data_IF_458249765539
#
_entry.id   IF_458249765539
#
_cell.length_a   1.000
_cell.length_b   1.000
_cell.length_c   1.000
_cell.angle_alpha   90.00
_cell.angle_beta   90.00
_cell.angle_gamma   90.00
#
_symmetry.space_group_name_H-M   'P 1'
#
loop_
_entity.id
_entity.type
_entity.pdbx_description
1 polymer ?
#
# COMPACT_ATOMS: atom_id res chain seq x y z
N UNK A 1 -24.10 -2.80 10.22
CA UNK A 1 -24.22 -4.51 9.22
C UNK A 1 -24.56 -5.18 10.19
N UNK A 2 -26.04 -6.04 9.76
CA UNK A 2 -26.41 -7.08 10.38
C UNK A 2 -25.26 -7.55 11.02
N UNK A 3 -24.95 -8.77 11.98
CA UNK A 3 -24.69 -10.23 12.23
C UNK A 3 -24.79 -11.19 11.47
N UNK A 4 -25.93 -11.20 10.89
CA UNK A 4 -26.00 -12.10 9.87
C UNK A 4 -25.65 -12.11 8.24
N UNK A 5 -24.87 -10.91 7.55
CA UNK A 5 -24.41 -10.61 6.91
C UNK A 5 -22.92 -11.62 6.78
N UNK A 6 -22.29 -11.39 8.34
CA UNK A 6 -20.80 -11.50 8.63
C UNK A 6 -21.24 -13.08 9.10
N UNK A 7 -22.26 -13.87 9.28
CA UNK A 7 -21.93 -15.28 9.64
C UNK A 7 -22.36 -16.17 8.53
N UNK A 8 -23.05 -15.65 7.34
CA UNK A 8 -23.11 -16.46 5.98
C UNK A 8 -21.89 -16.66 5.65
N UNK A 9 -20.55 -15.61 5.64
CA UNK A 9 -19.32 -16.09 4.83
C UNK A 9 -18.52 -16.72 5.49
N UNK A 10 -18.42 -17.63 7.33
CA UNK A 10 -17.29 -17.74 7.77
C UNK A 10 -17.64 -19.22 8.58
N UNK A 11 -18.98 -20.00 7.48
CA UNK A 11 -19.74 -21.33 8.55
C UNK A 11 -18.76 -22.45 8.32
N UNK A 12 -17.39 -22.75 6.75
CA UNK A 12 -16.89 -24.27 7.15
C UNK A 12 -15.25 -24.27 6.75
N UNK A 13 -14.29 -23.14 7.48
CA UNK A 13 -12.82 -23.10 6.87
C UNK A 13 -11.66 -22.88 8.21
N UNK A 14 -11.29 -24.11 8.14
CA UNK A 14 -9.83 -24.42 9.38
C UNK A 14 -8.68 -23.28 8.91
N UNK A 15 -8.71 -22.48 8.10
CA UNK A 15 -7.88 -21.34 7.95
C UNK A 15 -7.96 -20.39 8.91
N UNK A 16 -8.94 -20.32 9.56
CA UNK A 16 -8.88 -18.89 10.25
C UNK A 16 -8.39 -19.25 11.82
N UNK A 17 -8.08 -20.29 12.12
CA UNK A 17 -7.52 -20.54 13.31
C UNK A 17 -6.11 -20.80 12.99
N UNK A 18 -5.55 -21.28 11.94
CA UNK A 18 -3.89 -20.69 11.41
C UNK A 18 -3.60 -19.14 11.31
N UNK A 19 -4.19 -18.09 11.35
CA UNK A 19 -4.87 -16.95 11.11
C UNK A 19 -4.49 -16.03 12.30
N UNK A 20 -5.72 -16.67 13.09
CA UNK A 20 -5.30 -16.11 14.79
C UNK A 20 -4.28 -16.67 15.40
N UNK A 21 -3.42 -17.61 15.28
CA UNK A 21 -2.63 -18.80 15.58
C UNK A 21 -1.16 -17.65 15.49
N UNK A 22 -1.14 -17.20 14.23
CA UNK A 22 -0.11 -16.76 13.69
C UNK A 22 0.03 -15.08 13.64
N UNK A 23 -1.21 -14.18 14.28
CA UNK A 23 -1.37 -13.10 14.50
C UNK A 23 -1.23 -12.76 16.29
N UNK A 24 -1.47 -13.85 16.75
CA UNK A 24 -1.43 -13.85 18.42
C UNK A 24 -0.17 -14.59 18.52
N UNK A 25 1.08 -15.26 18.35
CA UNK A 25 2.32 -15.43 19.10
C UNK A 25 2.45 -15.48 20.33
N UNK A 26 2.35 -16.33 21.61
CA UNK A 26 2.67 -16.13 22.33
C UNK A 26 2.75 -14.80 23.38
N UNK A 27 1.78 -14.12 23.30
CA UNK A 27 1.17 -13.74 24.48
C UNK A 27 0.58 -14.66 25.72
N UNK A 28 1.28 -15.03 26.67
CA UNK A 28 0.54 -16.29 27.70
C UNK A 28 -0.82 -15.34 27.94
N UNK A 29 -1.39 -14.23 27.76
CA UNK A 29 -2.53 -13.29 28.31
C UNK A 29 -3.97 -13.82 26.95
N UNK A 30 -3.28 -14.03 25.56
CA UNK A 30 -3.95 -14.60 24.46
C UNK A 30 -4.59 -16.08 24.84
N UNK A 31 -5.69 -16.39 26.02
CA UNK A 31 -6.19 -17.42 26.52
C UNK A 31 -6.49 -18.60 24.82
N UNK A 32 -6.69 -19.85 24.95
CA UNK A 32 -7.17 -20.74 23.76
C UNK A 32 -8.84 -20.17 23.45
N UNK A 33 -9.40 -19.87 24.67
CA UNK A 33 -10.87 -19.14 24.34
C UNK A 33 -11.49 -17.82 23.49
N UNK A 34 -10.06 -17.17 24.15
CA UNK A 34 -10.36 -16.16 23.16
C UNK A 34 -10.23 -16.14 20.98
N UNK A 35 -9.46 -17.13 21.08
CA UNK A 35 -9.21 -17.25 19.55
C UNK A 35 -10.47 -18.15 19.69
N UNK A 36 -10.96 -19.18 20.18
CA UNK A 36 -11.98 -19.74 19.98
C UNK A 36 -13.59 -19.10 20.25
N UNK A 37 -13.50 -17.86 20.81
CA UNK A 37 -14.55 -16.95 20.89
C UNK A 37 -14.98 -15.87 19.85
N UNK A 38 -13.76 -16.06 19.42
CA UNK A 38 -13.64 -15.04 17.76
C UNK A 38 -13.79 -16.01 17.11
N UNK A 39 -13.36 -17.59 16.61
CA UNK A 39 -14.25 -18.59 15.79
C UNK A 39 -15.26 -19.26 15.85
N UNK A 40 -16.00 -18.81 17.39
CA UNK A 40 -17.75 -19.26 17.89
C UNK A 40 -18.51 -18.10 17.22
N UNK A 41 -18.04 -16.56 17.72
CA UNK A 41 -18.94 -15.60 17.06
C UNK A 41 -18.93 -15.49 15.15
N UNK A 42 -17.92 -16.06 14.47
CA UNK A 42 -17.78 -15.74 13.48
C UNK A 42 -18.68 -16.91 12.78
N UNK A 43 -18.45 -18.18 13.52
CA UNK A 43 -19.34 -19.71 13.31
C UNK A 43 -20.84 -19.46 13.39
N UNK A 44 -21.14 -18.26 14.35
CA UNK A 44 -22.21 -18.27 15.33
C UNK A 44 -23.30 -19.25 15.64
N UNK A 45 -22.14 -20.11 16.96
CA UNK A 45 -22.61 -21.28 17.26
C UNK A 45 -23.05 -20.21 18.86
N UNK A 46 -24.46 -20.21 18.80
CA UNK A 46 -25.23 -19.19 19.76
C UNK A 46 -25.36 -17.92 19.82
N UNK A 47 -26.95 -17.66 20.25
CA UNK A 47 -27.01 -16.30 20.05
C UNK A 47 -26.44 -15.25 21.15
N UNK A 48 -24.93 -14.41 20.22
CA UNK A 48 -24.88 -13.76 21.30
C UNK A 48 -25.06 -12.68 21.06
N UNK A 49 -25.54 -11.41 22.55
CA UNK A 49 -26.56 -10.05 21.90
C UNK A 49 -25.03 -9.50 21.29
N UNK A 50 -25.74 -8.26 20.84
CA UNK A 50 -24.98 -6.72 19.97
C UNK A 50 -23.95 -6.60 21.16
N UNK A 51 -23.00 -7.49 21.57
CA UNK A 51 -21.66 -6.95 22.63
C UNK A 51 -20.45 -6.18 21.79
N UNK A 52 -20.41 -4.65 22.39
CA UNK A 52 -19.30 -4.28 21.45
C UNK A 52 -17.97 -4.96 22.00
N UNK A 53 -17.00 -5.12 21.20
CA UNK A 53 -15.34 -5.74 20.91
C UNK A 53 -14.85 -5.72 21.79
N UNK A 54 -14.84 -4.57 23.18
CA UNK A 54 -14.11 -4.51 24.18
C UNK A 54 -14.83 -5.13 25.59
N UNK A 55 -15.96 -5.06 25.10
CA UNK A 55 -17.16 -5.96 26.10
C UNK A 55 -16.60 -7.79 25.89
N UNK A 56 -16.19 -8.50 25.01
CA UNK A 56 -15.87 -9.59 24.70
C UNK A 56 -14.68 -9.92 25.73
N UNK A 57 -13.64 -8.91 25.74
CA UNK A 57 -12.07 -8.55 26.27
C UNK A 57 -11.83 -8.35 27.57
N UNK A 58 -13.51 -7.95 28.50
CA UNK A 58 -13.27 -7.66 29.71
C UNK A 58 -14.15 -8.50 30.46
N UNK A 59 -13.74 -8.94 31.28
CA UNK A 59 -14.93 -9.58 32.48
C UNK A 59 -15.00 -8.28 33.17
N UNK A 60 -16.57 -8.31 32.59
CA UNK A 60 -16.86 -6.74 33.46
C UNK A 60 -16.58 -5.74 33.81
N UNK A 61 -16.02 -4.66 32.63
CA UNK A 61 -15.67 -3.20 33.57
C UNK A 61 -16.32 -2.30 32.99
N UNK A 62 -16.66 -0.68 33.45
CA UNK A 62 -17.55 0.09 33.50
C UNK A 62 -16.60 1.10 31.90
N UNK A 63 -17.91 1.69 31.16
CA UNK A 63 -16.92 2.43 30.02
C UNK A 63 -16.27 3.48 30.65
N UNK A 64 -15.18 4.09 30.27
CA UNK A 64 -14.62 5.19 30.57
C UNK A 64 -15.20 6.54 30.90
N UNK A 65 -16.00 7.78 31.37
CA UNK A 65 -16.65 8.58 31.50
C UNK A 65 -16.01 9.30 30.50
N UNK A 66 -17.04 10.33 30.22
CA UNK A 66 -17.18 11.24 29.17
C UNK A 66 -16.16 12.38 28.85
N UNK A 67 -15.70 12.79 27.89
CA UNK A 67 -14.62 13.72 28.06
C UNK A 67 -15.77 15.24 28.44
N UNK A 68 -14.64 15.35 29.21
CA UNK A 68 -14.97 16.87 29.70
C UNK A 68 -14.67 18.17 29.09
N UNK A 69 -13.74 18.35 28.39
CA UNK A 69 -13.33 19.40 27.05
C UNK A 69 -14.24 19.73 25.68
N UNK A 70 -14.56 20.65 25.73
CA UNK A 70 -14.98 21.11 24.08
C UNK A 70 -14.00 21.50 23.37
N UNK A 71 -13.41 20.52 22.71
CA UNK A 71 -12.70 20.19 21.71
C UNK A 71 -12.76 20.17 19.99
N UNK A 72 -12.66 20.81 18.61
CA UNK A 72 -13.22 20.26 17.70
C UNK A 72 -12.84 19.18 17.13
N UNK A 73 -13.02 18.95 16.20
CA UNK A 73 -12.80 17.13 15.61
C UNK A 73 -11.39 17.44 14.91
N UNK A 74 -9.98 17.52 15.25
CA UNK A 74 -9.18 18.67 14.82
C UNK A 74 -7.96 17.22 15.11
N UNK A 75 -7.85 16.71 16.15
CA UNK A 75 -6.97 15.55 16.46
C UNK A 75 -7.32 14.55 15.79
N UNK A 76 -6.07 14.16 14.44
CA UNK A 76 -6.03 12.12 14.50
C UNK A 76 -4.30 11.71 14.89
N UNK A 77 -4.50 11.07 14.78
CA UNK A 77 -4.09 9.91 15.22
C UNK A 77 -3.77 8.74 13.85
N UNK A 78 -2.38 9.09 13.72
CA UNK A 78 -1.84 8.31 12.36
C UNK A 78 -1.23 7.14 13.12
N UNK A 79 -1.82 5.83 12.90
CA UNK A 79 -1.45 4.79 13.46
C UNK A 79 -0.56 3.66 11.91
N UNK A 80 0.48 3.38 12.13
CA UNK A 80 1.22 2.98 10.68
C UNK A 80 3.10 2.54 10.88
N UNK A 81 3.69 2.40 9.66
CA UNK A 81 4.71 1.95 10.30
C UNK A 81 5.80 2.83 9.90
N UNK A 82 6.55 3.04 11.60
CA UNK A 82 7.19 4.71 11.73
C UNK A 82 8.91 3.89 11.88
N UNK A 83 8.99 3.08 11.22
CA UNK A 83 10.38 2.68 11.23
C UNK A 83 11.25 3.09 9.87
N UNK A 84 12.32 2.90 9.62
CA UNK A 84 13.20 3.26 8.44
C UNK A 84 13.25 2.27 7.03
N UNK A 85 13.67 2.66 6.00
CA UNK A 85 13.83 2.20 4.85
C UNK A 85 12.86 1.03 3.95
N UNK A 86 11.66 1.28 4.29
CA UNK A 86 10.56 0.45 3.50
C UNK A 86 9.25 1.49 2.72
N UNK A 87 8.74 0.99 1.85
CA UNK A 87 7.69 1.87 1.25
C UNK A 87 6.55 2.10 2.29
N UNK A 88 6.29 0.99 3.40
CA UNK A 88 5.43 1.18 4.02
C UNK A 88 5.50 2.43 4.87
N UNK A 89 6.93 2.70 5.31
CA UNK A 89 7.27 3.56 6.15
C UNK A 89 7.55 4.85 5.31
N UNK A 90 7.81 5.00 4.47
CA UNK A 90 7.59 6.18 3.25
C UNK A 90 5.82 6.66 3.32
N UNK A 91 5.02 5.58 3.00
CA UNK A 91 3.56 5.72 2.45
C UNK A 91 3.25 6.26 4.37
N UNK A 92 4.16 5.95 5.53
CA UNK A 92 3.28 6.61 6.78
C UNK A 92 4.10 8.19 6.72
N UNK A 93 5.04 8.30 6.50
CA UNK A 93 5.65 9.57 6.45
C UNK A 93 4.98 10.73 6.09
N UNK A 94 4.71 10.13 4.13
CA UNK A 94 3.91 11.26 3.32
C UNK A 94 2.28 11.53 3.89
N UNK A 95 1.45 10.60 4.68
CA UNK A 95 0.56 10.72 5.42
C UNK A 95 0.55 11.87 6.53
N UNK A 96 1.24 11.81 7.60
CA UNK A 96 1.99 12.75 8.20
C UNK A 96 2.09 13.88 8.13
N UNK A 97 3.12 14.29 7.04
CA UNK A 97 3.48 15.09 6.66
C UNK A 97 1.96 16.31 6.06
N UNK A 98 0.80 15.12 4.87
CA UNK A 98 -0.13 16.03 4.49
C UNK A 98 -1.25 16.00 5.52
N UNK A 99 -1.28 15.24 6.69
CA UNK A 99 -2.56 15.50 7.69
C UNK A 99 -1.62 17.01 8.76
N UNK A 100 -0.64 17.18 8.61
CA UNK A 100 0.02 18.33 9.41
C UNK A 100 -0.60 19.40 8.55
N UNK A 101 0.02 19.35 7.47
CA UNK A 101 -0.33 20.50 5.99
C UNK A 101 -1.64 20.98 5.90
N UNK A 102 -2.71 19.80 5.86
CA UNK A 102 -4.11 20.12 6.60
C UNK A 102 -4.59 20.90 7.39
N UNK A 103 -3.98 21.49 8.40
CA UNK A 103 -4.12 22.21 9.94
C UNK A 103 -4.58 21.57 11.08
N UNK A 104 -4.35 19.91 10.78
CA UNK A 104 -4.50 19.28 11.95
C UNK A 104 -3.68 18.88 12.73
N UNK A 105 -4.07 18.62 14.05
CA UNK A 105 -3.22 18.20 14.83
C UNK A 105 -3.22 17.00 15.11
N UNK A 106 -1.74 16.17 14.57
CA UNK A 106 -1.42 14.80 14.34
C UNK A 106 -0.50 14.61 15.36
N UNK A 107 -0.18 13.37 16.01
CA UNK A 107 0.11 12.15 16.96
C UNK A 107 0.32 11.37 15.92
N UNK A 108 1.47 10.68 16.04
CA UNK A 108 1.70 9.20 15.85
C UNK A 108 2.32 8.28 16.37
N UNK A 109 1.58 6.90 16.15
CA UNK A 109 1.76 5.81 17.29
C UNK A 109 2.23 4.53 15.98
N UNK A 110 3.43 3.90 16.50
CA UNK A 110 3.75 2.62 15.60
C UNK A 110 3.53 1.78 15.63
N UNK A 111 2.92 1.18 14.66
CA UNK A 111 2.44 -0.48 14.78
C UNK A 111 3.27 -1.50 15.04
N UNK A 112 4.45 -1.27 15.04
CA UNK A 112 5.49 -2.09 15.68
C UNK A 112 5.94 -2.32 17.07
N UNK A 113 5.19 -1.35 18.04
CA UNK A 113 4.83 -1.38 19.32
C UNK A 113 4.92 -2.63 19.96
N UNK A 114 5.51 -2.94 21.33
CA UNK A 114 5.15 -3.87 21.77
C UNK A 114 3.29 -3.54 22.21
N UNK A 115 2.59 -4.94 22.68
CA UNK A 115 1.38 -4.22 22.89
C UNK A 115 1.11 -3.93 24.56
N UNK A 116 1.97 -3.52 25.41
CA UNK A 116 1.87 -2.61 26.56
C UNK A 116 2.11 -1.26 25.80
N UNK A 117 3.31 -1.03 25.16
CA UNK A 117 3.60 0.49 24.72
C UNK A 117 2.37 1.36 23.75
N UNK A 118 2.22 -0.10 23.25
CA UNK A 118 0.88 0.74 22.05
C UNK A 118 -0.26 0.92 22.94
N UNK A 119 -0.52 -0.12 24.18
CA UNK A 119 -1.98 0.64 24.32
C UNK A 119 -1.50 2.11 25.56
N UNK A 120 -0.61 1.53 26.24
CA UNK A 120 -0.21 2.90 26.91
C UNK A 120 -0.44 4.64 25.81
N UNK A 121 0.78 4.18 24.92
CA UNK A 121 0.73 5.44 24.18
C UNK A 121 -0.86 5.77 22.97
N UNK A 122 -1.60 5.07 22.92
CA UNK A 122 -2.95 5.14 22.38
C UNK A 122 -3.46 5.52 23.62
N UNK A 123 -3.48 5.51 24.78
CA UNK A 123 -4.58 5.98 26.29
C UNK A 123 -4.19 7.19 26.34
N UNK A 124 -2.66 7.75 27.00
CA UNK A 124 -2.18 8.94 26.75
C UNK A 124 -2.60 10.07 25.27
N UNK A 125 -2.72 9.10 24.27
CA UNK A 125 -3.05 10.43 22.88
C UNK A 125 -4.25 10.44 23.37
N UNK A 126 -5.72 9.59 23.74
CA UNK A 126 -6.80 9.77 24.22
C UNK A 126 -7.19 10.76 25.15
N UNK A 127 -6.79 10.60 26.41
CA UNK A 127 -6.99 11.52 27.16
C UNK A 127 -6.55 13.00 26.87
N UNK A 128 -5.96 13.40 25.81
CA UNK A 128 -6.00 14.75 25.69
C UNK A 128 -6.65 14.81 23.85
N UNK A 129 -7.53 14.22 23.51
CA UNK A 129 -8.41 14.26 22.75
C UNK A 129 -9.84 14.59 23.03
N UNK A 130 -10.32 15.46 22.04
CA UNK A 130 -11.85 16.01 22.15
C UNK A 130 -12.79 14.68 22.32
N UNK A 131 -14.65 14.72 22.22
CA UNK A 131 -15.26 13.41 21.85
C UNK A 131 -14.63 12.92 20.02
N UNK A 132 -14.90 11.59 19.73
CA UNK A 132 -14.70 11.19 18.54
C UNK A 132 -13.63 11.58 17.47
N UNK A 133 -11.82 11.54 18.28
CA UNK A 133 -11.19 11.93 17.74
C UNK A 133 -11.06 10.69 16.16
N UNK A 134 -9.84 11.53 15.40
CA UNK A 134 -9.99 10.73 14.18
C UNK A 134 -8.52 10.02 14.01
N UNK A 135 -8.88 8.23 14.05
CA UNK A 135 -7.53 7.66 13.69
C UNK A 135 -7.55 7.00 12.15
N UNK A 136 -6.19 7.78 11.76
CA UNK A 136 -5.69 6.58 10.66
C UNK A 136 -5.08 5.66 10.41
N UNK A 137 -5.30 4.68 10.17
CA UNK A 137 -4.33 3.42 10.12
C UNK A 137 -3.84 2.91 8.94
N UNK A 138 -2.70 3.24 9.16
CA UNK A 138 -1.95 3.25 7.81
C UNK A 138 -1.34 1.96 7.58
N UNK A 139 -2.03 0.78 7.95
CA UNK A 139 -1.83 -0.32 7.67
C UNK A 139 -2.75 -1.62 6.72
N UNK A 140 -2.43 -2.61 6.46
CA UNK A 140 -2.95 -3.51 5.71
C UNK A 140 -4.19 -3.90 6.48
N UNK A 141 -5.54 -4.42 5.77
CA UNK A 141 -6.59 -4.80 6.17
C UNK A 141 -6.44 -5.60 6.93
N UNK A 142 -5.75 -6.59 6.59
CA UNK A 142 -5.49 -8.14 7.65
C UNK A 142 -4.69 -7.51 9.04
N UNK A 143 -4.49 -6.21 9.17
CA UNK A 143 -3.59 -6.06 10.11
C UNK A 143 -4.68 -5.23 11.54
N UNK A 144 -5.50 -4.37 10.83
CA UNK A 144 -6.35 -4.24 11.23
C UNK A 144 -6.95 -4.78 12.66
N UNK A 145 -7.16 -5.91 12.80
CA UNK A 145 -7.85 -6.58 13.80
C UNK A 145 -6.97 -6.85 15.07
N UNK A 146 -5.28 -6.36 14.91
CA UNK A 146 -4.24 -6.53 15.59
C UNK A 146 -4.56 -5.17 16.77
N UNK A 147 -4.41 -4.01 15.71
CA UNK A 147 -5.07 -2.59 16.45
C UNK A 147 -5.81 -2.60 17.80
N UNK A 148 -6.91 -3.11 17.21
CA UNK A 148 -8.26 -3.50 18.31
C UNK A 148 -8.36 -4.68 19.34
N UNK A 149 -7.29 -5.22 19.13
CA UNK A 149 -6.60 -6.91 20.13
C UNK A 149 -5.72 -6.06 21.04
N UNK A 150 -4.93 -4.93 20.54
CA UNK A 150 -4.10 -4.56 21.65
C UNK A 150 -4.62 -2.91 21.93
N UNK A 151 -5.92 -2.80 22.13
CA UNK A 151 -6.23 -1.78 22.49
C UNK A 151 -7.47 -2.04 24.44
N UNK A 152 -6.62 -2.09 24.70
CA UNK A 152 -7.19 -2.80 26.05
C UNK A 152 -8.49 -2.42 26.76
N UNK A 153 -8.34 -1.04 26.45
CA UNK A 153 -9.77 0.04 27.24
C UNK A 153 -10.68 0.36 26.13
N UNK A 154 -10.86 -0.36 24.79
CA UNK A 154 -11.75 -0.38 24.13
C UNK A 154 -11.57 1.41 23.22
N UNK A 155 -10.61 2.05 23.25
CA UNK A 155 -9.96 3.35 22.76
C UNK A 155 -10.75 3.57 21.37
N UNK A 156 -10.67 2.82 20.45
CA UNK A 156 -10.69 2.58 19.64
C UNK A 156 -12.28 2.64 18.95
N UNK A 157 -13.12 1.61 19.75
CA UNK A 157 -14.39 1.44 19.66
C UNK A 157 -15.40 3.36 19.54
N UNK A 158 -14.75 4.06 20.27
CA UNK A 158 -15.28 5.35 20.17
C UNK A 158 -14.06 6.35 19.37
N UNK A 159 -13.68 6.18 18.76
CA UNK A 159 -12.40 6.63 17.72
C UNK A 159 -13.68 6.73 16.00
N UNK A 160 -13.33 7.58 15.22
CA UNK A 160 -13.49 7.41 13.99
C UNK A 160 -12.35 6.70 12.80
N UNK A 161 -12.60 5.75 12.87
CA UNK A 161 -11.26 4.80 12.27
C UNK A 161 -11.52 4.56 10.98
N UNK A 162 -10.15 5.25 9.96
CA UNK A 162 -9.53 5.50 8.79
C UNK A 162 -8.90 4.16 8.83
N UNK A 163 -9.27 3.27 7.27
CA UNK A 163 -7.97 2.52 6.80
C UNK A 163 -7.51 3.12 5.69
N UNK A 164 -6.18 3.07 5.68
CA UNK A 164 -5.47 3.80 4.14
C UNK A 164 -5.26 2.49 4.08
N UNK A 165 -5.59 1.78 2.67
CA UNK A 165 -5.11 0.39 2.59
C UNK A 165 -4.42 0.44 1.26
N UNK A 166 -3.19 -0.20 1.03
CA UNK A 166 -2.52 -0.57 -0.06
C UNK A 166 -2.83 -1.93 -0.40
N UNK A 167 -3.27 -2.21 -1.80
CA UNK A 167 -3.26 -3.66 -2.10
C UNK A 167 -2.26 -3.98 -3.61
N UNK A 168 -2.21 -5.37 -3.92
CA UNK A 168 -1.65 -5.60 -5.24
C UNK A 168 -2.00 -6.54 -6.05
N UNK A 169 -3.14 -7.19 -5.90
CA UNK A 169 -4.16 -8.00 -6.15
C UNK A 169 -5.22 -7.57 -6.70
N UNK A 170 -5.55 -7.91 -7.91
CA UNK A 170 -7.48 -7.49 -8.08
C UNK A 170 -8.78 -7.71 -7.16
N UNK A 171 -8.61 -8.77 -5.99
CA UNK A 171 -9.20 -8.79 -5.15
C UNK A 171 -8.72 -8.68 -3.66
N UNK A 172 -9.33 -8.32 -2.80
CA UNK A 172 -9.16 -8.60 -1.61
C UNK A 172 -9.28 -9.76 -1.19
N UNK A 173 -7.68 -10.41 -0.64
CA UNK A 173 -8.25 -11.75 0.18
C UNK A 173 -9.11 -11.79 1.35
N UNK A 174 -10.01 -12.81 1.68
CA UNK A 174 -10.75 -13.15 2.77
C UNK A 174 -10.51 -12.75 3.76
N UNK A 175 -9.08 -12.98 4.33
CA UNK A 175 -8.48 -12.47 5.41
C UNK A 175 -8.35 -11.33 6.30
N UNK A 176 -8.71 -9.97 4.95
CA UNK A 176 -8.91 -8.67 4.86
C UNK A 176 -10.23 -8.40 5.43
N UNK A 177 -11.06 -9.26 5.32
CA UNK A 177 -13.22 -8.81 5.56
C UNK A 177 -12.63 -8.24 6.80
N UNK A 178 -12.52 -9.13 7.46
CA UNK A 178 -12.59 -8.11 9.31
C UNK A 178 -12.08 -7.08 9.64
N UNK A 179 -11.23 -6.47 8.76
CA UNK A 179 -9.92 -5.45 8.70
C UNK A 179 -11.15 -4.20 8.15
N UNK A 180 -11.64 -4.57 7.24
CA UNK A 180 -12.26 -3.90 6.67
C UNK A 180 -13.78 -3.38 7.36
N UNK A 181 -14.34 -4.60 8.01
CA UNK A 181 -15.46 -4.64 8.63
C UNK A 181 -15.24 -3.58 9.74
N UNK A 182 -13.92 -3.43 10.40
CA UNK A 182 -13.89 -2.39 11.54
C UNK A 182 -13.58 -0.88 11.74
N UNK A 183 -13.01 -0.93 10.01
CA UNK A 183 -13.11 0.71 9.95
C UNK A 183 -14.53 1.71 9.44
N UNK A 184 -14.35 2.78 9.85
CA UNK A 184 -15.51 3.60 9.37
C UNK A 184 -15.52 4.16 8.06
N UNK A 185 -14.15 4.02 7.46
CA UNK A 185 -13.91 4.16 6.31
C UNK A 185 -12.94 3.73 5.41
N UNK A 186 -12.51 4.09 4.33
CA UNK A 186 -11.41 3.37 3.69
C UNK A 186 -10.61 4.63 2.90
N UNK A 187 -9.24 4.70 2.62
CA UNK A 187 -8.60 5.48 1.88
C UNK A 187 -8.06 5.16 0.93
N UNK A 188 -7.61 4.88 -0.21
CA UNK A 188 -6.92 4.49 -0.99
C UNK A 188 -6.23 5.32 -2.16
N UNK A 189 -5.01 5.07 -2.54
CA UNK A 189 -4.06 5.99 -3.00
C UNK A 189 -5.01 6.49 -4.63
N UNK A 190 -5.27 4.93 -4.94
CA UNK A 190 -5.47 4.61 -6.47
C UNK A 190 -7.18 4.56 -6.36
N UNK A 191 -7.37 4.88 -7.87
CA UNK A 191 -8.76 4.13 -8.54
C UNK A 191 -8.96 2.22 -8.07
N UNK A 192 -7.58 2.14 -8.76
CA UNK A 192 -7.10 0.58 -8.61
C UNK A 192 -7.88 -0.29 -7.41
N UNK A 193 -6.62 0.20 -6.42
CA UNK A 193 -7.02 0.22 -4.76
C UNK A 193 -8.81 0.00 -4.49
N UNK A 194 -8.87 1.28 -4.99
CA UNK A 194 -10.31 1.99 -4.58
C UNK A 194 -11.66 0.75 -4.88
N UNK A 195 -11.36 -0.11 -6.18
CA UNK A 195 -12.39 -0.70 -6.99
C UNK A 195 -11.81 -2.42 -5.98
N UNK A 196 -10.62 -2.82 -5.79
CA UNK A 196 -10.55 -3.85 -4.74
C UNK A 196 -11.46 -3.47 -3.34
N UNK A 197 -11.56 -2.66 -2.70
CA UNK A 197 -12.64 -2.61 -1.39
C UNK A 197 -13.86 -1.90 -1.57
N UNK A 198 -13.80 -1.87 -2.75
CA UNK A 198 -15.69 -1.36 -2.73
C UNK A 198 -16.82 -2.13 -2.92
N UNK A 199 -16.19 -3.37 -3.07
CA UNK A 199 -17.40 -4.70 -3.10
C UNK A 199 -17.94 -4.60 -1.40
N UNK A 200 -16.98 -4.17 -0.23
CA UNK A 200 -17.25 -4.57 1.17
C UNK A 200 -18.89 -3.57 1.62
N UNK A 201 -18.82 -2.88 0.71
CA UNK A 201 -19.75 -1.56 0.94
C UNK A 201 -19.42 -0.77 2.15
N UNK A 202 -18.14 -0.49 2.50
CA UNK A 202 -17.46 0.51 3.13
C UNK A 202 -17.58 2.11 2.91
N UNK A 203 -17.69 3.11 2.77
CA UNK A 203 -17.45 4.13 1.70
C UNK A 203 -15.31 4.12 1.56
N UNK A 204 -15.57 4.09 0.14
CA UNK A 204 -13.93 3.83 -0.10
C UNK A 204 -13.91 5.53 -0.68
N UNK A 205 -13.00 5.86 -0.60
CA UNK A 205 -12.34 7.73 -0.98
C UNK A 205 -10.85 7.29 -1.38
N UNK A 206 -10.76 7.60 -2.64
CA UNK A 206 -9.22 7.81 -3.46
C UNK A 206 -8.57 9.33 -2.98
N UNK A 207 -7.72 9.02 -1.75
CA UNK A 207 -7.05 10.42 -1.69
C UNK A 207 -5.86 10.53 -2.13
N UNK A 208 -5.14 9.77 -2.78
CA UNK A 208 -3.66 9.85 -3.39
C UNK A 208 -2.84 9.85 -2.92
N UNK A 209 -1.89 10.29 -3.30
CA UNK A 209 -0.85 10.35 -2.06
C UNK A 209 0.21 11.69 -2.22
N UNK A 210 1.05 12.13 -1.44
CA UNK A 210 1.91 13.73 -1.17
C UNK A 210 3.42 12.96 -1.53
N UNK A 211 3.61 13.15 -3.21
CA UNK A 211 5.09 12.33 -3.41
C UNK A 211 5.93 13.80 -3.00
N UNK A 212 7.56 13.62 -2.57
CA UNK A 212 8.42 14.89 -2.92
C UNK A 212 8.65 14.74 -4.42
N UNK A 213 7.98 15.07 -4.68
CA UNK A 213 8.42 15.75 -6.10
C UNK A 213 8.31 17.64 -5.80
N UNK A 214 9.43 18.07 -6.29
CA UNK A 214 9.62 19.52 -5.90
C UNK A 214 10.10 20.02 -7.32
N UNK A 215 9.78 21.08 -7.24
CA UNK A 215 9.67 22.12 -8.83
C UNK A 215 11.26 22.56 -9.17
N UNK A 216 11.54 22.73 -7.81
CA UNK A 216 12.90 22.95 -7.65
C UNK A 216 13.93 21.88 -8.34
N UNK A 217 13.82 20.70 -8.15
CA UNK A 217 14.30 19.56 -8.70
C UNK A 217 15.01 19.86 -10.10
N UNK A 218 16.41 20.05 -10.46
CA UNK A 218 16.89 19.92 -11.95
C UNK A 218 16.59 19.08 -12.75
N UNK A 219 15.54 19.26 -13.69
CA UNK A 219 15.44 18.74 -14.77
C UNK A 219 16.74 18.18 -15.08
N UNK A 220 16.99 16.63 -15.52
CA UNK A 220 17.71 16.08 -15.66
C UNK A 220 18.44 16.23 -17.34
N UNK A 221 19.93 16.72 -17.02
CA UNK A 221 20.17 17.17 -18.33
C UNK A 221 20.42 15.91 -19.50
N UNK A 222 19.77 16.45 -20.49
CA UNK A 222 19.83 14.93 -21.39
C UNK A 222 21.34 14.16 -21.28
N UNK A 223 21.34 13.19 -21.20
CA UNK A 223 21.97 12.30 -21.45
C UNK A 223 22.91 12.31 -22.48
N UNK A 224 24.63 12.76 -21.97
CA UNK A 224 25.21 13.14 -23.08
C UNK A 224 25.00 12.19 -24.81
N UNK A 225 25.08 13.17 -25.54
CA UNK A 225 24.39 12.37 -26.99
C UNK A 225 25.68 11.34 -27.29
N UNK A 226 26.76 11.39 -26.61
CA UNK A 226 28.06 10.10 -26.70
C UNK A 226 27.76 8.41 -25.28
N UNK A 227 26.57 8.77 -24.86
CA UNK A 227 27.12 8.32 -23.46
C UNK A 227 26.14 6.69 -24.21
N UNK A 228 25.49 5.50 -23.71
CA UNK A 228 24.72 4.99 -24.20
C UNK A 228 23.28 5.11 -23.39
N UNK A 229 22.58 4.65 -23.66
CA UNK A 229 21.06 4.76 -23.27
C UNK A 229 20.71 3.86 -22.57
N UNK A 230 20.38 4.13 -21.05
CA UNK A 230 20.78 3.31 -19.77
C UNK A 230 18.99 2.86 -19.62
N UNK A 231 18.79 1.74 -19.34
CA UNK A 231 17.35 1.43 -19.01
C UNK A 231 17.73 0.93 -18.08
N UNK A 232 16.63 0.78 -16.61
CA UNK A 232 16.63 0.52 -15.24
C UNK A 232 15.07 0.25 -15.01
N UNK A 233 15.50 -1.32 -14.50
CA UNK A 233 14.12 -1.66 -13.23
C UNK A 233 14.92 -1.91 -12.37
N UNK A 234 14.00 -1.15 -10.84
CA UNK A 234 13.82 -1.39 -9.74
C UNK A 234 13.13 -2.24 -9.10
N UNK A 235 13.34 -3.20 -8.41
CA UNK A 235 12.27 -3.79 -7.36
C UNK A 235 12.61 -4.39 -5.89
N UNK A 236 12.26 -4.49 -5.31
CA UNK A 236 12.34 -5.25 -3.96
C UNK A 236 12.43 -6.88 -4.03
N UNK A 237 13.06 -7.78 -3.40
CA UNK A 237 12.75 -8.67 -3.05
C UNK A 237 11.62 -9.21 -2.63
N UNK A 238 11.74 -8.63 -1.33
CA UNK A 238 10.18 -8.88 -0.11
C UNK A 238 9.17 -8.67 -0.89
N UNK A 239 9.21 -7.62 -1.60
CA UNK A 239 7.58 -7.30 -1.89
C UNK A 239 6.93 -7.93 -3.12
N UNK A 240 7.65 -9.22 -3.09
CA UNK A 240 7.42 -10.31 -4.69
C UNK A 240 7.70 -10.04 -5.98
N UNK A 241 9.04 -10.75 -5.98
CA UNK A 241 9.91 -11.50 -7.47
C UNK A 241 8.72 -11.58 -8.26
N UNK A 242 7.80 -12.28 -8.28
CA UNK A 242 6.54 -12.43 -9.42
C UNK A 242 5.95 -11.15 -9.81
N UNK A 243 5.54 -10.55 -8.53
CA UNK A 243 4.84 -9.75 -9.02
C UNK A 243 5.47 -8.38 -9.56
N UNK A 244 6.74 -8.24 -8.94
CA UNK A 244 7.31 -7.35 -9.94
C UNK A 244 8.16 -7.62 -10.97
N UNK A 245 8.12 -8.57 -11.44
CA UNK A 245 8.51 -9.64 -12.64
C UNK A 245 9.98 -8.75 -13.58
N UNK A 246 10.88 -8.74 -12.62
CA UNK A 246 12.23 -7.75 -13.54
C UNK A 246 12.17 -9.22 -14.40
N UNK A 247 11.95 -10.12 -14.58
CA UNK A 247 12.69 -10.73 -15.50
C UNK A 247 12.03 -10.47 -17.04
N UNK A 248 10.83 -9.94 -17.26
CA UNK A 248 10.34 -9.96 -18.37
C UNK A 248 10.84 -7.72 -19.10
N UNK A 249 11.13 -7.33 -18.17
CA UNK A 249 11.74 -6.28 -18.63
C UNK A 249 13.81 -7.11 -19.27
N UNK A 250 13.96 -7.94 -18.59
CA UNK A 250 14.95 -8.46 -19.38
C UNK A 250 14.99 -9.00 -20.84
N UNK A 251 14.09 -9.85 -20.54
CA UNK A 251 13.46 -10.25 -22.03
C UNK A 251 12.75 -9.31 -22.91
N UNK A 252 12.16 -8.11 -22.29
CA UNK A 252 12.50 -7.04 -23.60
C UNK A 252 13.38 -6.41 -23.96
N UNK A 253 14.44 -5.87 -22.88
CA UNK A 253 15.84 -5.33 -23.49
C UNK A 253 16.45 -6.22 -24.43
N UNK A 254 16.51 -7.18 -24.65
CA UNK A 254 17.11 -8.31 -25.50
C UNK A 254 16.84 -8.81 -26.41
N UNK A 255 15.33 -8.46 -26.66
CA UNK A 255 14.52 -8.99 -27.36
C UNK A 255 14.58 -7.18 -28.22
N UNK A 256 14.58 -6.29 -27.71
CA UNK A 256 14.46 -4.70 -28.38
C UNK A 256 15.64 -4.86 -28.80
N UNK A 257 16.47 -5.11 -28.58
CA UNK A 257 18.24 -4.97 -28.98
C UNK A 257 19.21 -6.00 -29.27
N UNK A 258 18.73 -6.87 -30.26
CA UNK A 258 19.63 -7.93 -30.57
C UNK A 258 20.71 -7.45 -30.89
N UNK A 259 21.17 -6.26 -31.74
CA UNK A 259 22.67 -5.72 -32.40
C UNK A 259 23.44 -5.44 -31.60
N UNK A 260 24.46 -4.68 -32.01
CA UNK A 260 25.52 -3.71 -31.66
C UNK A 260 25.51 -2.06 -30.69
N UNK A 261 23.62 -2.17 -30.63
CA UNK A 261 23.28 -0.58 -30.17
C UNK A 261 23.96 -0.43 -28.49
N UNK A 262 24.61 0.57 -28.43
CA UNK A 262 25.12 1.33 -27.41
C UNK A 262 23.59 1.30 -26.19
N UNK A 263 23.41 0.77 -26.04
CA UNK A 263 22.55 0.88 -24.87
C UNK A 263 22.92 -0.47 -23.36
N UNK A 264 22.53 0.15 -22.27
CA UNK A 264 22.88 -0.84 -20.90
C UNK A 264 21.38 -0.73 -20.41
N UNK A 265 21.02 -2.31 -19.83
CA UNK A 265 20.36 -2.38 -18.44
C UNK A 265 20.62 -2.19 -17.45
N UNK A 266 20.32 -1.82 -16.17
CA UNK A 266 20.64 -2.17 -14.54
C UNK A 266 19.75 -2.68 -14.17
N UNK A 267 19.34 -4.04 -13.82
CA UNK A 267 18.49 -4.58 -12.63
C UNK A 267 19.15 -4.37 -11.15
N UNK A 268 17.83 -3.29 -10.88
CA UNK A 268 18.16 -2.59 -9.24
C UNK A 268 17.79 -4.00 -8.41
N UNK A 269 17.98 -4.94 -7.53
CA UNK A 269 17.30 -5.75 -6.49
C UNK A 269 17.67 -5.36 -5.09
N UNK A 270 16.90 -5.08 -4.19
CA UNK A 270 16.97 -4.90 -2.80
C UNK A 270 16.83 -6.33 -1.98
N UNK A 271 17.31 -6.45 -0.71
CA UNK A 271 16.90 -7.17 0.02
C UNK A 271 17.12 -8.79 -0.55
N UNK A 272 17.77 -9.15 -1.52
CA UNK A 272 17.78 -10.30 -2.09
C UNK A 272 18.01 -11.59 -1.35
N UNK A 273 17.15 -12.18 -1.14
CA UNK A 273 17.20 -13.79 -0.43
C UNK A 273 16.01 -14.65 -1.34
N UNK A 274 16.61 -15.73 -2.27
CA UNK A 274 16.55 -16.48 -2.85
C UNK A 274 15.67 -17.36 -2.10
N UNK A 275 15.06 -17.51 -1.00
CA UNK A 275 14.75 -18.60 -0.42
C UNK A 275 13.01 -17.45 0.29
N UNK A 276 13.01 -16.66 -0.20
CA UNK A 276 12.34 -15.65 0.32
C UNK A 276 10.57 -16.13 -0.49
N UNK A 277 9.46 -16.41 0.21
CA UNK A 277 8.48 -16.99 -0.54
C UNK A 277 7.72 -16.02 -2.09
N UNK A 278 8.48 -14.80 -2.09
CA UNK A 278 8.04 -14.22 -3.35
C UNK A 278 9.19 -14.23 -4.40
N UNK A 279 9.79 -15.56 -4.31
CA UNK A 279 10.39 -16.70 -5.41
C UNK A 279 10.13 -17.92 -5.50
N UNK A 280 9.12 -18.21 -5.18
CA UNK A 280 8.86 -19.70 -5.01
C UNK A 280 9.06 -20.31 -6.39
N UNK A 281 8.96 -19.49 -7.51
CA UNK A 281 8.98 -19.96 -8.96
C UNK A 281 10.70 -20.35 -9.18
N UNK A 282 11.60 -19.67 -8.38
CA UNK A 282 13.39 -19.53 -8.75
C UNK A 282 12.96 -18.17 -10.20
N UNK A 283 12.37 -17.53 -10.09
CA UNK A 283 12.08 -16.38 -10.54
C UNK A 283 13.51 -15.68 -10.77
N UNK A 284 14.50 -15.50 -9.40
CA UNK A 284 15.66 -15.13 -9.62
C UNK A 284 16.63 -15.85 -10.13
N UNK A 285 16.46 -16.58 -9.87
CA UNK A 285 17.19 -18.05 -10.41
C UNK A 285 17.33 -17.80 -12.19
N UNK A 286 15.90 -17.19 -12.85
CA UNK A 286 16.03 -17.44 -14.22
C UNK A 286 16.42 -15.78 -14.64
N UNK A 287 16.19 -14.55 -14.21
CA UNK A 287 16.83 -13.72 -14.07
C UNK A 287 18.68 -13.59 -13.78
N UNK A 288 18.69 -14.14 -12.87
CA UNK A 288 19.97 -13.81 -12.98
C UNK A 288 20.96 -14.99 -14.23
N UNK A 289 20.41 -15.72 -14.48
CA UNK A 289 20.98 -16.02 -15.71
C UNK A 289 20.55 -16.01 -16.99
N UNK A 290 19.44 -15.22 -17.20
CA UNK A 290 18.86 -14.53 -18.15
C UNK A 290 19.74 -13.13 -18.35
N UNK A 291 20.40 -12.63 -17.05
CA UNK A 291 21.33 -11.17 -17.23
C UNK A 291 22.62 -11.46 -17.45
N UNK A 292 22.95 -12.93 -17.02
CA UNK A 292 24.15 -13.04 -17.42
C UNK A 292 24.72 -13.61 -18.72
N UNK A 293 23.59 -13.96 -19.67
CA UNK A 293 23.76 -14.47 -21.04
C UNK A 293 24.05 -12.93 -21.67
N UNK A 294 24.03 -11.54 -21.30
CA UNK A 294 24.33 -10.41 -21.76
C UNK A 294 24.69 -9.25 -20.78
N UNK A 295 26.45 -9.32 -21.37
CA UNK A 295 27.30 -8.16 -20.83
C UNK A 295 26.46 -6.91 -20.84
N UNK A 296 25.58 -6.34 -21.42
CA UNK A 296 25.38 -5.28 -21.38
C UNK A 296 24.14 -4.96 -19.80
N UNK A 297 23.51 -5.93 -19.77
CA UNK A 297 22.72 -6.36 -18.33
C UNK A 297 23.90 -6.31 -16.75
N UNK A 298 23.64 -5.19 -15.96
CA UNK A 298 23.87 -4.78 -14.75
C UNK A 298 23.41 -5.43 -13.70
N UNK A 299 23.65 -6.42 -12.87
CA UNK A 299 22.73 -6.19 -11.79
C UNK A 299 23.49 -5.66 -10.38
N UNK A 300 22.58 -5.21 -9.92
CA UNK A 300 23.10 -4.64 -8.80
C UNK A 300 22.23 -4.88 -7.47
N UNK A 301 22.67 -5.20 -6.48
CA UNK A 301 21.86 -5.69 -5.26
C UNK A 301 22.23 -5.47 -4.07
N UNK A 302 23.10 -4.36 -3.74
CA UNK A 302 23.77 -3.51 -2.66
C UNK A 302 22.38 -2.77 -2.28
N UNK A 303 22.14 -2.71 -1.23
CA UNK A 303 21.15 -1.85 -0.63
C UNK A 303 21.75 -0.12 -0.92
N UNK A 304 20.82 0.69 -0.97
CA UNK A 304 20.93 2.00 -1.39
C UNK A 304 19.73 2.79 -0.60
N UNK A 305 20.80 3.86 -0.05
CA UNK A 305 20.04 5.23 0.35
C UNK A 305 19.26 5.72 -0.34
N UNK A 306 18.32 6.96 -0.42
CA UNK A 306 17.92 7.66 -0.97
C UNK A 306 18.20 8.61 -2.12
N UNK A 307 19.30 8.72 -1.07
CA UNK A 307 19.79 9.97 -2.18
C UNK A 307 20.45 8.90 -3.05
N UNK A 308 21.18 7.71 -3.37
CA UNK A 308 21.69 7.11 -4.17
C UNK A 308 20.72 6.31 -5.09
N UNK A 309 19.57 5.91 -4.46
CA UNK A 309 18.78 5.59 -5.55
C UNK A 309 18.11 7.11 -6.80
N UNK A 310 17.72 8.28 -6.25
CA UNK A 310 18.31 9.32 -6.64
C UNK A 310 19.19 9.43 -7.85
N UNK A 311 20.30 9.33 -7.15
CA UNK A 311 21.44 9.49 -7.98
C UNK A 311 21.68 8.19 -9.39
N UNK A 312 21.58 7.27 -9.00
CA UNK A 312 21.24 6.38 -9.84
C UNK A 312 19.92 6.55 -11.29
N UNK A 313 18.98 7.41 -11.05
CA UNK A 313 17.70 7.35 -11.74
C UNK A 313 18.34 8.70 -12.52
N UNK A 314 19.02 9.86 -11.59
CA UNK A 314 19.55 10.62 -12.34
C UNK A 314 20.67 10.54 -13.64
N UNK A 315 20.81 9.11 -13.76
CA UNK A 315 21.71 8.44 -14.74
C UNK A 315 21.34 7.59 -15.67
N UNK A 316 20.31 7.20 -15.65
CA UNK A 316 19.40 6.50 -16.45
C UNK A 316 18.16 7.24 -17.19
N UNK A 317 18.21 6.36 -18.79
CA UNK A 317 17.41 7.24 -20.07
C UNK A 317 15.66 7.01 -19.49
N UNK A 318 15.74 5.80 -19.16
CA UNK A 318 14.43 5.51 -19.00
C UNK A 318 14.44 4.19 -17.72
N UNK A 319 13.04 4.84 -17.17
CA UNK A 319 12.50 3.00 -15.92
C UNK A 319 11.61 2.63 -16.88
N UNK A 320 12.17 1.23 -16.70
CA UNK A 320 11.11 -0.37 -17.28
C UNK A 320 10.32 -0.76 -15.81
N UNK A 321 9.10 -1.14 -15.90
CA UNK A 321 8.39 -1.73 -14.72
C UNK A 321 7.18 -2.30 -15.25
N UNK A 322 7.73 -3.76 -15.91
CA UNK A 322 6.91 -4.73 -16.37
C UNK A 322 6.14 -5.42 -15.19
N UNK A 323 5.44 -4.56 -13.84
CA UNK A 323 4.71 -5.41 -12.96
C UNK A 323 3.36 -5.84 -13.39
N UNK A 324 3.33 -6.90 -12.38
CA UNK A 324 1.92 -7.81 -13.02
C UNK A 324 0.97 -6.89 -12.00
N UNK A 325 1.15 -6.28 -11.11
CA UNK A 325 0.04 -5.05 -10.42
C UNK A 325 0.92 -4.48 -9.43
N UNK A 326 0.87 -3.41 -9.29
CA UNK A 326 1.10 -2.38 -8.02
C UNK A 326 -0.23 -1.54 -7.50
N UNK A 327 -0.13 -1.11 -5.89
CA UNK A 327 -1.13 -0.49 -5.42
C UNK A 327 -0.98 0.81 -5.92
N UNK A 328 0.01 1.59 -5.98
CA UNK A 328 0.53 2.84 -6.71
C UNK A 328 1.60 3.08 -7.55
N UNK A 329 2.79 2.18 -7.19
CA UNK A 329 3.97 2.64 -7.72
C UNK A 329 5.20 3.12 -8.10
N UNK A 330 5.55 3.69 -6.78
CA UNK A 330 6.61 4.63 -6.30
C UNK A 330 7.77 4.90 -7.40
N UNK A 331 8.16 3.82 -7.89
CA UNK A 331 9.50 4.07 -8.64
C UNK A 331 8.96 5.00 -9.60
N UNK A 332 7.78 4.72 -10.38
CA UNK A 332 7.62 4.71 -11.54
C UNK A 332 7.32 6.40 -11.49
N UNK A 333 6.26 6.44 -10.05
CA UNK A 333 5.99 7.99 -9.76
C UNK A 333 7.51 9.07 -9.36
N UNK A 334 8.42 8.53 -8.84
CA UNK A 334 9.91 8.98 -8.71
C UNK A 334 10.51 9.36 -10.18
N UNK A 335 10.45 8.13 -10.70
CA UNK A 335 10.87 8.09 -12.23
C UNK A 335 9.99 9.34 -13.03
N UNK A 336 8.74 9.72 -13.32
CA UNK A 336 8.40 10.30 -13.72
C UNK A 336 8.48 12.32 -13.23
N UNK A 337 8.33 12.12 -11.81
CA UNK A 337 9.39 13.71 -11.19
C UNK A 337 10.29 13.81 -11.19
N UNK A 338 11.16 13.36 -11.75
CA UNK A 338 12.41 13.23 -12.35
C UNK A 338 12.68 14.04 -13.35
N UNK A 339 11.19 13.44 -14.29
CA UNK A 339 11.43 13.66 -15.90
C UNK A 339 12.07 12.86 -16.76
N UNK A 340 11.80 11.62 -16.00
CA UNK A 340 12.68 10.11 -16.54
C UNK A 340 11.60 9.87 -17.54
N UNK A 341 11.60 9.36 -19.01
CA UNK A 341 10.75 8.21 -19.59
C UNK A 341 10.38 7.54 -19.10
N UNK A 342 9.26 6.57 -19.18
CA UNK A 342 8.95 5.25 -18.10
C UNK A 342 7.88 4.61 -19.52
N UNK A 343 8.10 3.32 -19.29
CA UNK A 343 7.75 2.48 -19.93
C UNK A 343 7.47 1.09 -18.50
N UNK A 344 5.95 1.20 -18.68
CA UNK A 344 5.18 0.36 -17.48
C UNK A 344 3.78 -0.16 -17.92
N UNK A 345 3.54 -1.79 -17.41
CA UNK A 345 2.03 -2.19 -17.51
C UNK A 345 1.48 -1.29 -17.37
N UNK A 346 0.60 -1.65 -18.62
CA UNK A 346 -1.31 -0.11 -18.54
C UNK A 346 -1.98 -0.90 -17.73
N UNK A 347 -2.02 -1.64 -16.17
CA UNK A 347 -2.61 -2.14 -15.20
C UNK A 347 -2.11 -1.76 -13.98
N UNK A 348 -3.21 -2.14 -13.29
CA UNK A 348 -3.43 -1.17 -11.62
C UNK A 348 -2.70 0.25 -11.33
N UNK A 349 -2.35 0.57 -9.97
CA UNK A 349 -2.35 1.59 -9.51
C UNK A 349 -1.82 2.71 -10.31
N UNK A 350 -0.20 2.85 -11.30
CA UNK A 350 0.44 3.58 -11.85
C UNK A 350 -0.30 3.97 -12.94
N UNK A 351 -1.53 3.48 -13.33
CA UNK A 351 -2.49 3.97 -14.28
C UNK A 351 -3.20 5.17 -14.24
N UNK A 352 -3.28 5.85 -12.90
CA UNK A 352 -4.06 6.60 -12.28
C UNK A 352 -3.04 8.35 -12.63
N UNK A 353 -1.68 7.56 -13.02
CA UNK A 353 -0.76 8.83 -13.10
C UNK A 353 0.03 8.20 -14.84
N UNK A 354 0.37 7.46 -14.92
CA UNK A 354 0.73 6.81 -16.12
C UNK A 354 -0.15 6.26 -17.25
N UNK A 355 0.16 7.29 -18.34
CA UNK A 355 -0.75 7.26 -19.56
C UNK A 355 0.08 7.07 -20.89
N UNK A 356 -0.90 7.08 -22.30
CA UNK A 356 -0.19 7.22 -23.46
C UNK A 356 0.17 8.57 -23.51
N UNK A 357 -0.15 9.62 -22.95
CA UNK A 357 0.59 11.15 -23.34
C UNK A 357 1.78 11.26 -22.16
N UNK A 358 2.16 10.67 -21.26
CA UNK A 358 3.08 11.06 -20.71
C UNK A 358 3.97 9.93 -20.08
N UNK A 359 3.62 8.78 -20.72
CA UNK A 359 4.40 7.41 -20.70
C UNK A 359 4.23 6.42 -21.91
N UNK A 360 4.79 5.16 -21.89
CA UNK A 360 4.60 4.27 -22.85
C UNK A 360 4.34 2.83 -21.95
N UNK A 361 2.72 3.21 -22.11
CA UNK A 361 2.14 1.85 -21.94
C UNK A 361 2.36 0.12 -22.53
N UNK A 362 2.42 -0.68 -21.68
CA UNK A 362 2.59 -1.99 -22.27
C UNK A 362 1.31 -2.83 -21.83
N UNK A 363 1.06 -3.55 -22.98
CA UNK A 363 -0.05 -4.33 -23.45
C UNK A 363 0.42 -5.67 -22.38
N UNK A 364 -0.72 -5.80 -21.81
CA UNK A 364 -0.59 -7.39 -20.93
C UNK A 364 -1.68 -8.24 -21.26
N UNK A 365 -1.77 -9.15 -20.77
CA UNK A 365 -3.17 -10.59 -20.68
C UNK A 365 -3.02 -10.95 -19.25
N UNK A 366 -4.76 -10.59 -19.02
CA UNK A 366 -5.06 -11.45 -17.57
C UNK A 366 -4.79 -12.56 -17.34
N UNK A 367 -4.06 -12.73 -15.94
CA UNK A 367 -3.78 -14.57 -15.17
C UNK A 367 -4.44 -14.23 -13.99
N UNK A 368 -4.29 -15.53 -14.08
CA UNK A 368 -4.90 -16.06 -12.33
C UNK A 368 -3.85 -15.42 -11.45
N UNK A 369 -3.73 -15.08 -9.78
CA UNK A 369 -2.29 -15.20 -9.45
C UNK A 369 -2.82 -17.09 -8.52
N UNK A 370 -1.64 -17.00 -8.87
CA UNK A 370 -1.45 -18.12 -8.20
C UNK A 370 -0.06 -18.32 -6.81
N UNK A 371 -1.61 -18.54 -6.04
CA UNK A 371 -1.07 -18.52 -4.76
C UNK A 371 0.18 -19.45 -4.15
N UNK A 372 1.60 -19.09 -4.08
CA UNK A 372 2.53 -19.30 -4.31
C UNK A 372 3.72 -18.42 -3.15
N UNK A 373 3.56 -18.10 -2.12
CA UNK A 373 4.45 -17.67 -1.38
C UNK A 373 3.82 -16.48 -0.96
N UNK A 374 3.81 -15.12 -1.41
CA UNK A 374 3.70 -13.95 -0.48
C UNK A 374 2.32 -13.19 -0.81
N UNK A 375 1.53 -14.34 -1.59
CA UNK A 375 0.04 -13.63 -1.47
C UNK A 375 -0.68 -15.05 -0.40
N UNK A 376 -2.15 -14.60 -0.80
CA UNK A 376 -2.99 -15.68 -0.01
C UNK A 376 -3.90 -16.27 -1.34
N UNK A 377 -4.39 -17.22 -0.64
CA UNK A 377 -5.04 -18.29 -2.09
C UNK A 377 -6.59 -17.39 -1.76
N UNK A 378 -6.55 -16.52 -3.23
CA UNK A 378 -7.57 -16.41 -3.90
C UNK A 378 -7.57 -16.61 -5.08
N UNK A 379 -9.13 -17.28 -5.87
CA UNK A 379 -10.23 -17.47 -6.76
C UNK A 379 -9.54 -16.65 -7.97
N UNK A 380 -10.41 -15.44 -7.43
CA UNK A 380 -10.64 -14.33 -8.20
C UNK A 380 -9.76 -13.49 -8.37
N UNK A 381 -8.58 -13.36 -7.67
CA UNK A 381 -7.68 -12.42 -7.95
C UNK A 381 -6.40 -12.76 -9.04
N UNK A 382 -6.68 -11.36 -9.96
CA UNK A 382 -5.81 -11.57 -11.14
C UNK A 382 -4.61 -10.15 -11.17
N UNK A 383 -4.02 -11.23 -12.21
CA UNK A 383 -2.65 -10.49 -12.40
C UNK A 383 -2.67 -9.89 -13.72
N UNK A 384 -1.76 -8.70 -14.03
CA UNK A 384 -1.77 -8.06 -15.68
C UNK A 384 0.15 -9.19 -16.03
N UNK A 385 -0.30 -9.76 -17.15
CA UNK A 385 1.16 -10.53 -17.72
C UNK A 385 1.42 -9.62 -18.88
N UNK A 386 3.21 -8.73 -18.39
CA UNK A 386 2.83 -8.62 -19.41
C UNK A 386 3.57 -9.02 -20.51
N UNK A 387 3.29 -8.12 -21.67
CA UNK A 387 3.70 -8.40 -22.99
C UNK A 387 4.81 -8.06 -23.52
N UNK A 388 5.80 -8.69 -23.77
CA UNK A 388 7.29 -8.63 -23.60
C UNK A 388 7.31 -8.11 -25.24
N UNK A 389 7.05 -8.27 -26.06
CA UNK A 389 7.09 -7.55 -27.83
C UNK A 389 6.39 -6.03 -27.67
N UNK A 390 5.28 -6.33 -27.17
CA UNK A 390 4.82 -4.86 -26.58
C UNK A 390 5.86 -3.82 -26.03
N UNK A 391 6.81 -4.48 -24.52
CA UNK A 391 7.64 -3.66 -23.94
C UNK A 391 9.17 -3.84 -24.85
N UNK A 392 9.43 -4.56 -25.79
CA UNK A 392 10.53 -4.37 -26.35
C UNK A 392 10.26 -2.78 -27.53
N UNK A 393 9.23 -2.81 -27.81
CA UNK A 393 8.76 -2.10 -29.18
C UNK A 393 8.71 -0.53 -28.35
N UNK A 394 7.87 -0.74 -27.12
CA UNK A 394 8.66 0.93 -26.28
C UNK A 394 9.75 1.24 -26.06
N UNK A 395 10.66 -0.02 -25.92
CA UNK A 395 11.87 0.76 -25.66
C UNK A 395 12.84 0.51 -26.97
N UNK A 396 12.15 0.63 -28.07
CA UNK A 396 12.83 0.90 -29.34
C UNK A 396 12.31 2.06 -29.91
N UNK A 397 11.14 2.70 -29.67
CA UNK A 397 10.46 4.05 -29.65
C UNK A 397 11.30 4.87 -29.21
N UNK A 398 11.39 5.00 -27.50
CA UNK A 398 12.25 5.58 -26.23
C UNK A 398 13.90 5.57 -27.24
N UNK A 399 14.43 4.81 -27.68
CA UNK A 399 15.32 4.54 -28.37
C UNK A 399 16.02 5.42 -29.37
N UNK A 400 14.59 5.19 -30.26
CA UNK A 400 14.86 6.05 -31.88
C UNK A 400 14.32 7.45 -31.44
N UNK A 401 13.36 7.76 -30.92
CA UNK A 401 12.99 9.25 -30.43
C UNK A 401 12.89 9.65 -29.17
N UNK A 402 14.42 9.87 -28.12
CA UNK A 402 14.70 9.82 -27.39
C UNK A 402 13.94 11.32 -27.16
N UNK A 403 13.73 12.45 -28.12
CA UNK A 403 13.75 13.36 -27.40
C UNK A 403 11.76 13.72 -27.52
N UNK A 404 11.68 12.68 -27.78
CA UNK A 404 10.05 12.68 -27.83
C UNK A 404 9.27 12.15 -26.13
N UNK A 405 10.50 10.86 -25.94
CA UNK A 405 10.69 10.39 -24.88
C UNK A 405 10.74 11.31 -23.66
N UNK A 406 11.75 12.30 -23.54
CA UNK A 406 11.60 13.58 -22.54
C UNK A 406 10.27 14.83 -22.72
N UNK A 407 9.73 14.70 -24.04
CA UNK A 407 8.51 15.12 -24.05
C UNK A 407 7.48 14.59 -23.33
N UNK A 408 7.15 13.45 -23.55
CA UNK A 408 5.97 12.91 -22.67
C UNK A 408 6.45 12.51 -21.40
N UNK A 409 7.88 12.40 -20.97
CA UNK A 409 8.47 12.80 -19.04
C UNK A 409 8.22 13.92 -18.22
N UNK A 410 8.10 15.13 -19.28
CA UNK A 410 7.80 16.86 -18.62
C UNK A 410 6.60 16.59 -18.34
N UNK A 411 5.25 16.03 -19.23
CA UNK A 411 4.22 15.87 -19.00
C UNK A 411 3.83 15.42 -17.76
N UNK A 412 4.24 13.94 -17.98
CA UNK A 412 4.25 13.29 -16.44
C UNK A 412 4.81 13.67 -15.41
N UNK A 413 6.03 14.97 -15.40
CA UNK A 413 6.48 15.54 -14.49
C UNK A 413 5.58 16.80 -13.85
N UNK A 414 4.97 16.95 -15.23
CA UNK A 414 3.65 18.45 -14.52
C UNK A 414 2.61 17.67 -13.63
N UNK A 415 1.92 17.07 -14.29
CA UNK A 415 0.98 16.10 -13.83
C UNK A 415 0.89 15.90 -12.11
N UNK A 416 2.82 14.87 -12.00
CA UNK A 416 3.06 15.34 -10.56
C UNK A 416 3.00 16.02 -9.71
N UNK A 417 3.86 17.17 -9.99
CA UNK A 417 3.69 18.28 -9.55
C UNK A 417 2.41 18.66 -9.09
N UNK A 418 1.72 19.34 -10.07
CA UNK A 418 -0.08 19.34 -10.10
C UNK A 418 -0.96 18.61 -9.26
N UNK A 419 -0.89 16.85 -8.85
CA UNK A 419 -1.56 16.20 -8.66
C UNK A 419 -0.87 15.80 -7.12
N UNK A 420 0.47 15.03 -7.32
CA UNK A 420 0.83 14.69 -6.20
C UNK A 420 2.01 15.59 -5.59
N UNK A 421 1.70 16.42 -5.70
CA UNK A 421 2.59 16.66 -4.54
C UNK A 421 2.01 16.69 -3.05
N UNK A 422 2.90 17.48 -2.15
CA UNK A 422 2.88 17.29 -0.62
C UNK A 422 1.62 18.15 -0.21
N UNK A 423 1.29 19.63 -1.02
CA UNK A 423 0.31 20.66 -0.69
C UNK A 423 -1.13 19.96 -1.68
N UNK A 424 -0.81 19.59 -2.57
CA UNK A 424 -2.36 18.66 -2.90
C UNK A 424 -2.36 18.08 -2.36
N UNK A 425 -2.02 17.11 -1.53
CA UNK A 425 -1.89 15.84 -0.78
C UNK A 425 -2.72 16.71 0.75
N UNK A 426 -2.14 17.27 1.12
CA UNK A 426 -2.41 17.94 2.74
C UNK A 426 -3.96 18.56 1.66
N UNK A 427 -4.46 19.12 1.17
CA UNK A 427 -5.47 19.91 0.42
C UNK A 427 -6.75 19.19 0.24
N UNK A 428 -6.39 17.61 -0.55
CA UNK A 428 -7.69 16.96 -0.60
C UNK A 428 -7.66 15.82 0.95
N UNK A 429 -6.42 15.69 1.78
CA UNK A 429 -7.03 15.17 2.89
C UNK A 429 -7.82 15.94 3.81
N UNK A 430 -7.51 17.61 3.84
CA UNK A 430 -7.92 18.79 4.73
C UNK A 430 -9.36 18.56 4.25
N UNK A 431 -9.95 18.81 2.66
CA UNK A 431 -11.24 18.76 2.73
C UNK A 431 -11.88 17.21 3.07
N UNK A 432 -11.24 16.23 2.94
CA UNK A 432 -12.03 14.93 3.08
C UNK A 432 -12.48 14.91 4.96
N UNK A 433 -11.52 15.49 5.41
CA UNK A 433 -11.41 15.28 6.99
C UNK A 433 -12.46 16.44 7.45
N UNK A 434 -12.89 17.67 6.32
CA UNK A 434 -13.43 18.89 6.75
C UNK A 434 -15.07 18.40 6.45
N UNK A 435 -15.32 17.57 5.44
CA UNK A 435 -16.84 16.98 4.79
C UNK A 435 -17.68 15.94 5.48
N UNK A 436 -16.66 15.71 6.70
CA UNK A 436 -17.46 14.53 7.52
C UNK A 436 -18.16 15.57 8.26
N UNK A 437 -19.74 15.13 8.46
CA UNK A 437 -20.39 15.26 9.86
C UNK A 437 -20.33 14.57 11.12
N UNK A 438 -20.21 15.11 11.83
CA UNK A 438 -20.34 14.24 13.28
C UNK A 438 -21.14 13.30 13.19
N UNK A 439 -20.84 11.93 13.71
CA UNK A 439 -22.31 10.93 13.45
C UNK A 439 -22.85 11.79 14.88
N UNK A 440 -23.95 11.71 14.90
CA UNK A 440 -25.00 11.93 15.50
C UNK A 440 -24.53 10.76 17.19
N UNK A 441 -24.19 11.29 18.23
CA UNK A 441 -23.99 10.05 19.00
C UNK A 441 -25.17 9.79 19.49
N UNK A 442 -25.12 7.77 18.93
CA UNK A 442 -26.37 7.33 19.81
C UNK A 442 -26.36 7.19 21.28
N UNK A 443 -27.21 8.10 22.05
CA UNK A 443 -27.01 7.78 23.00
C UNK A 443 -28.20 6.14 23.63
N UNK A 444 -26.90 5.97 24.29
CA UNK A 444 -27.22 4.98 24.93
C UNK A 444 -28.50 4.41 26.10
N UNK A 445 -28.59 5.82 26.41
CA UNK A 445 -30.06 5.96 27.48
C UNK A 445 -31.28 6.29 26.70
N UNK A 446 -31.26 6.28 25.00
CA UNK A 446 -32.37 6.47 24.46
C UNK A 446 -32.65 4.92 23.98
N UNK A 447 -32.15 3.95 24.11
CA UNK A 447 -32.73 2.55 24.13
C UNK A 447 -33.16 1.94 25.05
N UNK A 448 -33.53 2.46 26.53
CA UNK A 448 -33.70 2.08 27.54
C UNK A 448 -35.64 2.13 27.57
N UNK A 449 -36.13 3.35 26.54
CA UNK A 449 -37.57 3.55 26.78
C UNK A 449 -38.16 2.99 25.53
N UNK A 450 -38.43 1.92 25.78
CA UNK A 450 -40.03 1.22 24.64
C UNK A 450 -39.96 0.08 25.32
#
# INVERSE_FOLDING_TARGET
>A
MSLELLATALRDRPYYRVFFSAMLPHDEEARPTFIDLCISVLAKEQSVPPVPFSSLLSGGRSPLGKPTKSCTGSDVLLIGHLGQGTGLNRNSRMLQDALKGSGRRVSTLAYELPADEFAQGLTAWSERCGPHPTVVAAVNAQDIPSLFIRDRHGILDSCNVIGFFLWETSAAPRVQELGVALVDEIWTPTNYVAGIYAPFGKPVHVVGKGLFARRDWPARPPASNNGPVRFLTVFDFHSSVERKNPLASVLAFRKAFPGAEKVEMIVKASNVDPQHPGNAQGQWEELSRASAGDRRIHVVTERYSEAQMQQLMRRTSCVVSLHRAEGFGYVLSDALALGLPVIATDYSGNTDFCDSENSYPVAYRLIPVRAQGAYWEDEEAIWADPDVDSAAAQMRQVYSDYPQALRKAARGRERLIEVYSKEAFAERLGKRLASRRPQPVLDPSAAAVQ
#
